data_IF_370747159396
#
_entry.id   IF_370747159396
#
_cell.length_a   1.000
_cell.length_b   1.000
_cell.length_c   1.000
_cell.angle_alpha   90.00
_cell.angle_beta   90.00
_cell.angle_gamma   90.00
#
_symmetry.space_group_name_H-M   'P 1'
#
loop_
_entity.id
_entity.type
_entity.pdbx_description
1 polymer ?
#
# COMPACT_ATOMS: atom_id res chain seq x y z
N UNK A 1 26.64 -31.28 -15.82
CA UNK A 1 26.02 -30.46 -15.63
C UNK A 1 26.53 -29.04 -14.66
N UNK A 2 27.45 -29.23 -13.54
CA UNK A 2 28.22 -27.76 -13.14
C UNK A 2 28.31 -27.12 -13.95
N UNK A 3 29.16 -27.36 -15.10
CA UNK A 3 29.88 -26.53 -16.72
C UNK A 3 28.76 -25.42 -16.81
N UNK A 4 27.61 -26.55 -17.44
CA UNK A 4 26.35 -25.44 -17.87
C UNK A 4 25.84 -24.54 -16.81
N UNK A 5 26.23 -24.94 -15.53
CA UNK A 5 25.38 -23.44 -14.32
C UNK A 5 26.05 -22.59 -14.47
N UNK A 6 27.72 -22.78 -14.92
CA UNK A 6 28.60 -21.58 -14.76
C UNK A 6 28.84 -20.75 -16.11
N UNK A 7 28.73 -21.55 -17.01
CA UNK A 7 28.79 -20.90 -18.27
C UNK A 7 27.41 -19.65 -18.11
N UNK A 8 25.97 -20.70 -17.50
CA UNK A 8 25.04 -19.01 -17.84
C UNK A 8 24.84 -17.77 -16.54
N UNK A 9 25.79 -18.68 -15.60
CA UNK A 9 26.30 -17.53 -13.98
C UNK A 9 27.21 -16.31 -14.89
N UNK A 10 28.25 -17.05 -16.00
CA UNK A 10 28.73 -15.89 -16.57
C UNK A 10 28.62 -14.79 -17.33
N UNK A 11 27.32 -16.22 -18.49
CA UNK A 11 26.51 -14.82 -19.13
C UNK A 11 25.40 -14.46 -18.47
N UNK A 12 25.60 -14.31 -17.45
CA UNK A 12 24.21 -13.07 -16.72
C UNK A 12 25.47 -12.03 -16.19
N UNK A 13 26.24 -12.67 -15.83
CA UNK A 13 27.52 -11.50 -14.90
C UNK A 13 28.06 -10.51 -16.60
N UNK A 14 27.90 -11.18 -17.61
CA UNK A 14 28.54 -10.51 -19.18
C UNK A 14 27.33 -9.71 -19.58
N UNK A 15 25.74 -9.79 -19.18
CA UNK A 15 24.91 -9.04 -19.65
C UNK A 15 24.40 -7.87 -18.57
N UNK A 16 25.15 -7.53 -17.44
CA UNK A 16 25.08 -6.53 -16.82
C UNK A 16 24.15 -6.68 -16.33
N UNK A 17 23.39 -7.60 -15.63
CA UNK A 17 21.73 -7.77 -15.29
C UNK A 17 22.70 -7.66 -13.86
N UNK A 18 21.99 -6.92 -13.28
CA UNK A 18 22.68 -5.77 -11.96
C UNK A 18 21.89 -6.79 -11.30
N UNK A 19 23.40 -7.11 -9.99
CA UNK A 19 22.77 -8.41 -8.87
C UNK A 19 22.52 -7.52 -7.90
N UNK A 20 20.77 -6.97 -7.94
CA UNK A 20 20.10 -6.10 -7.44
C UNK A 20 20.11 -7.01 -5.75
N UNK A 21 20.65 -6.36 -4.64
CA UNK A 21 20.58 -6.83 -3.33
C UNK A 21 19.12 -6.88 -3.13
N UNK A 22 18.67 -7.26 -2.03
CA UNK A 22 17.23 -7.67 -1.75
C UNK A 22 16.83 -6.38 -0.67
N UNK A 23 17.77 -5.81 -0.59
CA UNK A 23 18.09 -4.08 0.33
C UNK A 23 17.55 -3.22 -1.24
N UNK A 24 18.21 -2.80 -2.09
CA UNK A 24 18.00 -2.31 -3.17
C UNK A 24 16.95 -2.68 -3.84
N UNK A 25 16.14 -4.03 -3.70
CA UNK A 25 14.46 -3.87 -4.43
C UNK A 25 14.03 -3.86 -3.66
N UNK A 26 13.76 -3.77 -2.21
CA UNK A 26 13.27 -3.04 -1.78
C UNK A 26 12.96 -1.74 -1.11
N UNK A 27 14.44 -1.03 -1.48
CA UNK A 27 14.33 0.55 -1.44
C UNK A 27 13.62 0.80 -3.16
N UNK A 28 13.85 0.61 -3.88
CA UNK A 28 13.25 0.21 -5.29
C UNK A 28 11.72 0.31 -5.54
N UNK A 29 11.19 -0.89 -5.04
CA UNK A 29 9.67 -0.80 -4.34
C UNK A 29 9.07 -0.35 -3.65
N UNK A 30 9.70 0.62 -2.44
CA UNK A 30 9.13 1.13 -1.68
C UNK A 30 9.07 3.00 -2.13
N UNK A 31 10.31 2.66 -3.50
CA UNK A 31 10.53 4.40 -3.69
C UNK A 31 8.97 4.27 -5.10
N UNK A 32 8.84 2.98 -5.69
CA UNK A 32 7.35 3.03 -6.51
C UNK A 32 6.06 3.28 -6.19
N UNK A 33 5.75 2.37 -4.54
CA UNK A 33 4.52 2.55 -3.88
C UNK A 33 4.64 4.05 -2.96
N UNK A 34 5.76 4.95 -2.78
CA UNK A 34 5.88 5.93 -1.96
C UNK A 34 5.29 6.63 -2.94
N UNK A 35 5.86 6.79 -4.37
CA UNK A 35 5.23 7.69 -5.38
C UNK A 35 4.15 7.71 -5.95
N UNK A 36 3.42 5.88 -5.86
CA UNK A 36 1.92 6.19 -5.98
C UNK A 36 1.29 6.91 -4.67
N UNK A 37 1.57 6.69 -3.40
CA UNK A 37 0.69 6.93 -2.40
C UNK A 37 0.84 8.93 -2.28
N UNK A 38 2.11 9.55 -2.61
CA UNK A 38 2.54 11.11 -2.57
C UNK A 38 1.42 11.21 -3.57
N UNK A 39 1.60 10.75 -5.08
CA UNK A 39 0.42 11.56 -5.91
C UNK A 39 -1.40 10.92 -5.69
N UNK A 40 -1.28 9.89 -5.06
CA UNK A 40 -2.85 9.85 -4.46
C UNK A 40 -3.00 10.58 -3.61
N UNK A 41 -2.56 11.51 -2.20
CA UNK A 41 -2.74 11.85 -1.09
C UNK A 41 -2.54 13.28 -2.02
N UNK A 42 -1.62 14.08 -2.87
CA UNK A 42 -2.49 14.69 -3.83
C UNK A 42 -3.69 14.92 -4.06
N UNK A 43 -4.01 13.77 -4.71
CA UNK A 43 -5.28 13.81 -5.16
C UNK A 43 -6.54 14.16 -4.14
N UNK A 44 -6.47 13.41 -2.93
CA UNK A 44 -7.38 13.65 -2.03
C UNK A 44 -7.48 15.18 -1.33
N UNK A 45 -6.32 15.69 -1.61
CA UNK A 45 -6.00 16.93 -0.79
C UNK A 45 -7.09 17.74 -2.31
N UNK A 46 -7.26 17.85 -3.14
CA UNK A 46 -8.16 17.74 -4.18
C UNK A 46 -9.59 18.52 -4.20
N UNK A 47 -9.76 17.41 -3.13
CA UNK A 47 -11.42 17.13 -2.30
C UNK A 47 -11.88 18.64 -1.33
N UNK A 48 -10.87 19.37 -0.86
CA UNK A 48 -10.28 20.31 -0.26
C UNK A 48 -10.92 21.97 -1.44
N UNK A 49 -10.66 21.65 -2.72
CA UNK A 49 -11.68 22.53 -3.50
C UNK A 49 -13.42 21.82 -3.80
N UNK A 50 -12.92 20.11 -3.95
CA UNK A 50 -14.58 19.94 -4.90
C UNK A 50 -14.33 18.58 -4.64
N UNK A 51 -15.30 17.40 -4.81
CA UNK A 51 -15.45 16.36 -4.94
C UNK A 51 -15.06 16.23 -6.78
N UNK A 52 -16.13 17.15 -7.57
CA UNK A 52 -15.18 16.94 -8.87
C UNK A 52 -14.33 16.93 -9.31
N UNK A 53 -13.18 18.15 -8.47
CA UNK A 53 -11.87 18.21 -8.44
C UNK A 53 -11.20 17.22 -8.40
N UNK A 54 -11.63 16.69 -6.82
CA UNK A 54 -10.67 15.19 -6.92
C UNK A 54 -11.12 13.63 -7.90
N UNK A 55 -12.21 13.68 -8.10
CA UNK A 55 -12.00 13.43 -9.57
C UNK A 55 -11.57 13.68 -10.92
N UNK A 56 -11.57 14.68 -11.29
CA UNK A 56 -10.76 15.17 -12.51
C UNK A 56 -9.53 14.70 -12.02
N UNK A 57 -8.36 15.18 -10.85
CA UNK A 57 -7.24 14.28 -10.34
C UNK A 57 -7.15 12.74 -10.91
N UNK A 58 -8.59 11.92 -10.35
CA UNK A 58 -8.46 10.48 -10.35
C UNK A 58 -8.21 10.01 -11.68
N UNK A 59 -8.56 10.60 -12.85
CA UNK A 59 -8.30 10.08 -14.21
C UNK A 59 -7.00 10.38 -14.59
N UNK A 60 -6.24 11.54 -13.97
CA UNK A 60 -4.55 11.37 -14.06
C UNK A 60 -3.91 10.44 -13.39
N UNK A 61 -4.31 9.49 -12.32
CA UNK A 61 -4.02 8.65 -11.62
C UNK A 61 -4.72 7.50 -12.41
N UNK A 62 -5.66 7.57 -13.41
CA UNK A 62 -6.21 6.16 -13.76
C UNK A 62 -5.34 5.52 -15.06
N UNK A 63 -4.98 7.09 -15.84
CA UNK A 63 -4.27 7.47 -17.33
C UNK A 63 -2.58 6.34 -16.72
N UNK A 64 -1.98 6.60 -15.36
CA UNK A 64 -0.72 6.56 -15.53
C UNK A 64 -0.92 4.93 -14.39
N UNK A 65 -1.92 5.23 -13.81
CA UNK A 65 -1.61 3.76 -12.79
C UNK A 65 -2.36 2.20 -13.31
N UNK A 66 -3.23 2.67 -13.90
CA UNK A 66 -4.19 1.70 -14.52
C UNK A 66 -3.82 0.89 -15.73
N UNK A 67 -3.10 2.01 -16.70
CA UNK A 67 -2.35 1.09 -18.25
C UNK A 67 -1.47 -0.38 -17.45
N UNK A 68 -1.71 -1.04 -18.80
CA UNK A 68 -1.13 -2.49 -18.08
C UNK A 68 0.62 -2.05 -17.47
N UNK A 69 1.49 -1.23 -18.06
CA UNK A 69 2.72 -0.86 -17.19
C UNK A 69 2.69 -0.25 -15.94
N UNK A 70 1.28 0.29 -16.11
CA UNK A 70 1.65 1.02 -14.44
C UNK A 70 1.12 0.08 -13.39
N UNK A 71 -0.26 -0.90 -13.97
CA UNK A 71 -0.47 -1.76 -12.81
C UNK A 71 0.61 -2.56 -12.64
N UNK A 72 1.59 -3.57 -13.87
CA UNK A 72 2.10 -4.09 -13.35
C UNK A 72 3.88 -3.45 -12.64
N UNK A 73 4.27 -2.57 -12.83
CA UNK A 73 4.66 -1.62 -11.83
C UNK A 73 4.63 -1.78 -10.26
N UNK A 74 3.02 -1.44 -10.40
CA UNK A 74 2.98 -1.14 -9.06
C UNK A 74 2.30 -2.49 -8.47
N UNK A 75 1.77 -3.21 -9.22
CA UNK A 75 1.22 -4.06 -8.27
C UNK A 75 2.33 -5.45 -8.15
N UNK A 76 3.08 -5.35 -9.02
CA UNK A 76 4.34 -5.78 -8.70
C UNK A 76 5.33 -5.40 -7.72
N UNK A 77 5.61 -4.27 -7.49
CA UNK A 77 6.29 -3.36 -6.29
C UNK A 77 5.60 -4.20 -4.87
N UNK A 78 4.22 -3.94 -4.93
CA UNK A 78 3.33 -4.16 -3.96
C UNK A 78 3.89 -5.36 -3.31
N UNK A 79 3.45 -6.34 -4.17
CA UNK A 79 3.74 -7.83 -3.90
C UNK A 79 4.75 -8.14 -3.37
N UNK A 80 6.29 -7.81 -4.06
CA UNK A 80 7.06 -7.85 -3.76
C UNK A 80 8.00 -6.89 -2.58
N UNK A 81 7.44 -5.82 -2.21
CA UNK A 81 7.55 -5.27 -0.90
C UNK A 81 7.07 -5.81 0.29
N UNK A 82 5.98 -6.44 0.32
CA UNK A 82 5.15 -7.01 1.15
C UNK A 82 6.02 -8.45 1.52
N UNK A 83 6.31 -8.93 0.67
CA UNK A 83 7.04 -10.36 0.82
C UNK A 83 8.24 -10.05 1.32
N UNK A 84 8.93 -8.98 1.00
CA UNK A 84 10.43 -8.57 1.69
C UNK A 84 10.05 -7.89 2.89
N UNK A 85 9.00 -7.83 3.17
CA UNK A 85 8.52 -6.86 4.82
C UNK A 85 8.64 -8.31 5.68
N UNK A 86 8.05 -9.42 5.16
CA UNK A 86 8.75 -10.92 6.10
C UNK A 86 10.03 -11.19 6.09
N UNK A 87 10.91 -10.88 5.24
CA UNK A 87 12.47 -10.96 5.15
C UNK A 87 13.43 -11.02 6.91
N UNK A 88 12.66 -9.50 7.38
CA UNK A 88 13.61 -8.91 8.48
C UNK A 88 12.87 -9.64 9.69
N UNK A 89 12.29 -10.58 9.61
CA UNK A 89 11.48 -11.28 11.31
C UNK A 89 11.77 -12.63 10.69
N UNK A 90 12.20 -12.91 9.47
CA UNK A 90 13.04 -14.31 9.02
C UNK A 90 14.39 -14.41 9.50
N UNK A 91 15.36 -13.35 9.20
CA UNK A 91 16.56 -12.92 9.59
C UNK A 91 17.26 -12.66 10.75
N UNK A 92 16.41 -11.92 11.27
CA UNK A 92 17.08 -11.23 12.71
C UNK A 92 17.17 -12.51 13.78
N UNK A 93 18.21 -12.29 14.76
CA UNK A 93 18.48 -13.10 15.82
C UNK A 93 17.80 -12.80 16.72
N UNK A 94 17.21 -11.50 17.34
CA UNK A 94 16.72 -11.16 18.00
C UNK A 94 15.93 -10.53 18.19
N UNK A 95 14.94 -10.06 18.81
CA UNK A 95 13.84 -8.90 18.39
C UNK A 95 13.94 -7.63 19.37
N UNK A 96 15.15 -7.23 19.33
CA UNK A 96 15.71 -5.92 20.03
C UNK A 96 16.08 -4.96 18.55
N UNK A 97 14.74 -3.76 19.02
CA UNK A 97 14.37 -2.77 17.80
C UNK A 97 14.76 -1.42 18.81
N UNK A 98 15.48 -0.66 18.00
CA UNK A 98 15.39 0.58 18.33
C UNK A 98 13.28 1.23 17.78
N UNK A 99 13.30 2.14 18.81
CA UNK A 99 11.57 2.68 18.29
C UNK A 99 11.17 2.81 16.85
N UNK A 100 12.17 3.59 16.51
CA UNK A 100 11.71 3.78 15.18
C UNK A 100 12.02 2.79 13.84
N UNK A 101 12.45 1.43 14.40
CA UNK A 101 12.25 0.35 13.79
C UNK A 101 10.96 -0.90 14.10
N UNK A 102 11.23 -0.56 15.23
CA UNK A 102 9.61 -1.45 16.07
C UNK A 102 8.63 -0.53 15.16
N UNK A 103 8.48 1.05 15.12
CA UNK A 103 7.27 1.53 14.71
C UNK A 103 7.16 1.03 12.90
N UNK A 104 8.39 1.10 12.28
CA UNK A 104 8.73 0.89 10.71
C UNK A 104 7.71 -0.61 10.61
N UNK A 105 8.72 -1.32 11.10
CA UNK A 105 8.29 -2.77 11.04
C UNK A 105 6.52 -3.24 11.43
N UNK A 106 5.90 -2.35 12.84
CA UNK A 106 4.25 -2.48 13.08
C UNK A 106 3.64 -2.54 12.56
N UNK A 107 4.28 -0.53 11.78
CA UNK A 107 3.13 0.13 10.31
C UNK A 107 3.33 -0.92 9.23
N UNK A 108 4.57 -1.43 9.02
CA UNK A 108 4.14 -2.17 7.71
C UNK A 108 3.21 -3.53 7.77
N UNK A 109 3.37 -4.17 8.48
CA UNK A 109 2.72 -5.46 9.20
C UNK A 109 1.04 -4.94 9.67
N UNK A 110 0.61 -3.69 9.73
CA UNK A 110 -0.40 -3.04 9.49
C UNK A 110 -0.96 -3.24 8.01
N UNK A 111 -0.30 -2.52 7.70
CA UNK A 111 -0.58 -2.20 6.08
C UNK A 111 -1.88 -2.88 5.42
N UNK A 112 -1.16 -4.21 4.95
CA UNK A 112 -2.03 -5.29 4.27
C UNK A 112 -3.75 -5.51 4.89
N UNK A 113 -3.47 -5.54 6.34
CA UNK A 113 -4.45 -5.35 6.96
C UNK A 113 -6.19 -4.44 6.37
N UNK A 114 -4.78 -3.16 6.31
CA UNK A 114 -5.93 -2.17 6.41
C UNK A 114 -6.48 -1.68 5.32
N UNK A 115 -5.14 -2.07 3.61
CA UNK A 115 -5.75 -1.51 2.60
C UNK A 115 -6.69 -2.65 1.92
N UNK A 116 -6.26 -3.78 2.54
CA UNK A 116 -7.27 -4.83 2.31
C UNK A 116 -9.20 -4.08 1.39
N UNK A 117 -9.50 -3.64 2.66
CA UNK A 117 -10.96 -3.49 2.14
C UNK A 117 -11.00 -2.74 0.78
N UNK A 118 -10.21 -1.58 0.97
CA UNK A 118 -9.90 0.08 -0.29
C UNK A 118 -9.78 -0.96 -1.33
N UNK A 119 -8.61 -1.77 -1.73
CA UNK A 119 -7.85 -2.50 -2.72
C UNK A 119 -9.05 -3.34 -3.42
N UNK A 120 -9.93 -3.99 -2.63
CA UNK A 120 -10.68 -4.39 -3.14
C UNK A 120 -11.96 -4.29 -3.42
N UNK A 121 -12.13 -2.83 -3.00
CA UNK A 121 -13.55 -2.15 -2.78
C UNK A 121 -13.38 -1.31 -4.78
N UNK A 122 -11.87 -1.01 -4.67
CA UNK A 122 -11.75 -0.58 -6.24
C UNK A 122 -11.29 -1.05 -6.86
N UNK A 123 -9.83 -1.91 -7.19
CA UNK A 123 -9.13 -2.33 -8.64
C UNK A 123 -10.09 -3.59 -8.37
N UNK A 124 -10.08 -4.64 -7.62
CA UNK A 124 -10.51 -5.72 -7.68
C UNK A 124 -12.11 -5.85 -7.90
N UNK A 125 -12.83 -5.04 -7.54
CA UNK A 125 -14.25 -4.91 -8.07
C UNK A 125 -14.28 -4.41 -9.26
N UNK A 126 -13.52 -3.13 -9.84
CA UNK A 126 -13.36 -2.36 -11.43
C UNK A 126 -12.49 -4.05 -12.20
N UNK A 127 -11.86 -4.58 -11.68
CA UNK A 127 -11.48 -6.07 -12.43
C UNK A 127 -12.02 -7.02 -12.72
N UNK A 128 -13.07 -7.48 -12.16
CA UNK A 128 -13.28 -9.09 -11.86
C UNK A 128 -15.47 -8.42 -12.34
N UNK A 129 -15.88 -6.77 -12.15
CA UNK A 129 -17.09 -7.17 -11.87
C UNK A 129 -17.56 -5.93 -12.96
N UNK A 130 -16.33 -5.04 -13.27
CA UNK A 130 -16.71 -3.49 -14.20
C UNK A 130 -16.84 -2.47 -13.35
N UNK A 131 -17.23 -2.43 -11.76
CA UNK A 131 -17.49 -1.28 -10.98
C UNK A 131 -16.79 0.12 -11.30
N UNK A 132 -17.40 1.27 -11.64
CA UNK A 132 -17.13 1.92 -12.16
C UNK A 132 -16.91 3.33 -10.46
N UNK A 133 -16.00 2.96 -9.67
CA UNK A 133 -15.79 3.80 -9.05
C UNK A 133 -14.79 5.20 -8.63
N UNK A 134 -15.37 6.19 -8.49
CA UNK A 134 -15.04 7.19 -8.15
C UNK A 134 -14.84 7.82 -6.76
N UNK A 135 -14.81 8.90 -6.79
CA UNK A 135 -14.76 9.87 -4.82
C UNK A 135 -15.92 9.73 -4.46
N UNK A 136 -17.09 10.09 -5.43
CA UNK A 136 -18.63 9.73 -4.55
C UNK A 136 -18.68 8.68 -4.28
N UNK A 137 -18.80 7.32 -4.72
CA UNK A 137 -19.01 6.42 -4.31
C UNK A 137 -18.44 5.93 -3.12
N UNK A 138 -16.92 6.17 -3.12
CA UNK A 138 -16.05 6.31 -2.46
C UNK A 138 -16.25 6.69 -0.65
N UNK A 139 -16.58 7.92 -0.69
CA UNK A 139 -17.01 8.81 0.30
C UNK A 139 -18.49 8.67 1.15
N UNK A 140 -19.33 8.17 -0.32
CA UNK A 140 -21.01 7.39 -0.05
C UNK A 140 -20.41 6.14 1.33
N UNK A 141 -19.71 5.22 0.97
CA UNK A 141 -19.70 4.08 1.53
C UNK A 141 -19.03 4.67 3.12
N UNK A 142 -17.54 5.40 3.00
CA UNK A 142 -17.34 5.43 3.81
C UNK A 142 -18.14 6.77 5.14
N UNK A 143 -18.86 7.39 5.22
CA UNK A 143 -19.58 8.23 5.30
C UNK A 143 -21.10 8.18 5.83
N UNK A 144 -21.32 7.14 4.93
CA UNK A 144 -23.17 7.23 4.99
C UNK A 144 -22.98 5.09 5.27
N UNK A 145 -22.60 4.24 4.26
CA UNK A 145 -22.92 3.56 4.70
C UNK A 145 -21.89 2.22 5.76
N UNK A 146 -21.05 3.03 5.60
CA UNK A 146 -20.34 2.32 6.89
C UNK A 146 -18.92 3.26 6.82
N UNK A 147 -19.45 4.00 8.24
CA UNK A 147 -18.13 4.96 8.74
C UNK A 147 -16.84 4.29 9.82
N UNK A 148 -17.50 3.30 10.12
CA UNK A 148 -16.39 2.22 10.39
C UNK A 148 -15.18 2.18 9.69
N UNK A 149 -15.34 1.64 8.38
CA UNK A 149 -14.72 1.49 7.60
C UNK A 149 -13.84 3.18 6.77
N UNK A 150 -15.03 3.94 7.44
CA UNK A 150 -14.40 5.40 6.81
C UNK A 150 -12.58 5.49 8.02
N UNK A 151 -13.37 5.33 9.16
CA UNK A 151 -12.46 5.45 10.30
C UNK A 151 -11.15 4.91 9.57
N UNK A 152 -11.28 3.88 9.24
CA UNK A 152 -9.87 2.53 9.70
C UNK A 152 -9.48 3.08 7.96
N UNK A 153 -10.22 3.39 7.30
CA UNK A 153 -9.79 4.37 6.32
C UNK A 153 -8.48 5.45 6.26
N UNK A 154 -9.17 6.43 7.01
CA UNK A 154 -8.15 7.64 7.72
C UNK A 154 -7.06 6.80 8.38
N UNK A 155 -6.77 5.90 9.15
CA UNK A 155 -6.27 5.08 10.33
C UNK A 155 -5.33 5.01 8.63
N UNK A 156 -5.55 4.09 8.17
CA UNK A 156 -4.90 3.42 6.63
C UNK A 156 -3.94 4.69 6.38
N UNK A 157 -5.03 5.72 5.63
CA UNK A 157 -3.83 7.41 5.39
C UNK A 157 -2.83 7.45 6.11
N UNK A 158 -2.58 7.31 7.36
CA UNK A 158 -2.01 7.83 8.46
C UNK A 158 -0.66 6.69 8.79
N UNK A 159 -0.87 5.35 8.72
CA UNK A 159 -0.14 4.00 8.82
C UNK A 159 0.71 4.41 7.61
N UNK A 160 -0.04 4.14 6.27
CA UNK A 160 1.22 4.26 5.27
C UNK A 160 1.87 5.16 4.48
N UNK A 161 1.46 6.50 5.14
CA UNK A 161 2.24 7.37 5.04
C UNK A 161 3.83 7.74 5.89
N UNK A 162 3.25 7.14 7.62
CA UNK A 162 4.17 7.25 8.78
C UNK A 162 5.25 6.01 8.22
N UNK A 163 4.89 4.63 7.75
CA UNK A 163 5.97 3.74 7.50
C UNK A 163 6.45 4.67 5.86
N UNK A 164 6.09 5.11 5.24
CA UNK A 164 6.43 5.20 4.16
C UNK A 164 7.67 6.43 4.20
N UNK A 165 7.72 7.79 5.21
CA UNK A 165 8.02 8.75 5.54
C UNK A 165 9.38 8.36 6.32
N UNK A 166 9.42 7.16 7.10
CA UNK A 166 10.76 6.32 7.96
C UNK A 166 11.25 5.62 6.94
N UNK A 167 10.86 4.78 5.65
CA UNK A 167 11.42 4.17 5.02
C UNK A 167 12.67 5.09 4.46
N UNK A 168 11.57 5.89 3.86
CA UNK A 168 12.43 7.39 3.05
C UNK A 168 13.61 8.34 4.05
N UNK A 169 12.84 8.57 5.30
CA UNK A 169 14.15 8.67 6.13
C UNK A 169 15.33 7.56 6.88
N UNK A 170 15.08 6.51 6.42
CA UNK A 170 16.24 5.66 7.07
C UNK A 170 16.82 5.17 5.65
N UNK A 171 16.74 5.32 4.42
CA UNK A 171 17.33 5.23 3.29
C UNK A 171 17.97 6.99 3.35
N UNK A 172 17.69 8.01 3.31
CA UNK A 172 18.24 9.80 2.93
C UNK A 172 19.13 9.91 3.81
N UNK A 173 18.89 9.47 5.42
CA UNK A 173 19.59 9.73 6.56
C UNK A 173 21.34 9.62 6.31
N UNK A 174 21.37 8.47 5.29
CA UNK A 174 23.21 8.44 4.88
C UNK A 174 23.39 8.85 3.55
N UNK A 175 23.16 9.80 3.25
CA UNK A 175 23.24 10.51 2.03
C UNK A 175 23.76 11.94 2.32
N UNK A 176 25.03 12.39 2.00
CA UNK A 176 25.43 13.81 2.46
C UNK A 176 24.40 14.91 2.46
N UNK A 177 23.60 15.37 0.89
CA UNK A 177 22.10 15.99 1.55
C UNK A 177 21.37 16.47 2.05
N UNK A 178 21.22 15.38 2.74
CA UNK A 178 20.25 15.33 3.94
C UNK A 178 19.55 15.83 5.03
N UNK A 179 20.88 16.36 5.60
CA UNK A 179 21.04 17.42 6.71
C UNK A 179 20.14 18.94 6.17
N UNK A 180 20.52 19.04 5.34
CA UNK A 180 20.04 20.51 4.71
C UNK A 180 18.70 20.75 3.76
N UNK A 181 17.98 19.25 3.63
CA UNK A 181 16.90 19.51 3.55
C UNK A 181 15.62 18.71 3.99
N UNK A 182 15.95 18.28 5.48
CA UNK A 182 15.67 17.44 6.65
C UNK A 182 14.29 18.03 6.79
N UNK A 183 14.46 19.66 6.71
CA UNK A 183 13.47 20.38 7.27
C UNK A 183 12.25 20.30 6.19
N UNK A 184 12.80 20.63 4.99
CA UNK A 184 11.52 20.56 4.20
C UNK A 184 10.88 19.42 4.23
N UNK A 185 11.60 18.17 3.98
CA UNK A 185 10.96 17.00 3.71
C UNK A 185 10.06 16.92 4.76
N UNK A 186 10.85 17.36 6.31
CA UNK A 186 9.43 16.92 7.35
C UNK A 186 8.79 17.61 7.32
N UNK A 187 8.66 19.49 6.77
CA UNK A 187 6.81 20.16 6.32
C UNK A 187 5.93 19.09 5.25
N UNK A 188 6.65 18.89 4.06
CA UNK A 188 6.28 18.43 3.58
C UNK A 188 5.35 16.81 3.93
N UNK A 189 6.30 16.15 4.81
CA UNK A 189 5.29 14.68 5.68
C UNK A 189 4.28 15.35 6.81
N UNK A 190 4.17 16.49 7.19
CA UNK A 190 2.96 16.84 7.73
C UNK A 190 2.25 17.60 7.28
N UNK A 191 2.58 17.95 5.87
CA UNK A 191 1.11 18.99 5.20
C UNK A 191 0.83 18.32 4.30
N UNK A 192 1.34 17.13 3.16
CA UNK A 192 0.32 16.37 2.91
C UNK A 192 -0.52 15.88 3.41
N UNK A 193 -0.28 14.60 4.38
CA UNK A 193 -1.41 13.78 4.81
C UNK A 193 -2.57 14.92 5.95
N UNK A 194 -2.03 15.76 6.04
CA UNK A 194 -3.10 16.84 6.56
C UNK A 194 -4.06 17.20 5.79
N UNK A 195 -3.79 17.34 4.40
CA UNK A 195 -4.39 18.37 3.25
C UNK A 195 -5.16 17.16 3.05
N UNK A 196 -4.54 15.70 2.67
CA UNK A 196 -5.46 14.89 2.31
C UNK A 196 -6.31 14.08 3.13
N UNK A 197 -6.21 14.40 4.65
CA UNK A 197 -7.26 14.20 5.61
C UNK A 197 -8.19 15.58 5.96
N UNK A 198 -7.61 16.40 5.45
CA UNK A 198 -8.93 17.43 5.68
C UNK A 198 -10.16 17.33 4.03
N UNK A 199 -9.05 17.21 3.13
CA UNK A 199 -9.89 16.35 1.66
C UNK A 199 -10.88 15.19 1.92
N UNK A 200 -10.62 14.42 2.42
CA UNK A 200 -11.84 13.13 2.93
C UNK A 200 -12.60 13.67 3.97
N UNK A 201 -12.19 14.76 4.74
CA UNK A 201 -13.66 14.78 5.55
C UNK A 201 -14.33 16.27 4.67
N UNK A 202 -13.51 16.98 3.75
CA UNK A 202 -14.69 17.67 2.97
C UNK A 202 -15.95 16.88 2.27
N UNK A 203 -15.03 16.72 1.23
CA UNK A 203 -15.51 15.42 0.56
C UNK A 203 -16.70 14.77 1.09
N UNK A 204 -16.51 14.01 2.45
CA UNK A 204 -17.26 13.09 2.78
C UNK A 204 -18.79 14.32 3.21
N UNK A 205 -18.37 15.69 3.84
CA UNK A 205 -19.62 16.64 4.05
C UNK A 205 -20.08 16.98 2.94
N UNK A 206 -19.63 17.02 1.66
CA UNK A 206 -20.21 16.99 0.15
C UNK A 206 -21.16 15.78 0.21
N UNK A 207 -21.21 14.64 0.51
CA UNK A 207 -21.74 13.71 0.05
C UNK A 207 -22.89 13.92 1.03
N UNK A 208 -22.64 13.93 2.51
CA UNK A 208 -24.26 14.14 3.34
C UNK A 208 -25.52 14.81 2.78
N UNK A 209 -24.61 16.49 2.54
CA UNK A 209 -25.45 16.89 2.14
C UNK A 209 -25.82 16.67 0.34
N UNK A 210 -25.01 15.49 -0.40
CA UNK A 210 -26.39 15.69 -1.45
C UNK A 210 -26.97 14.17 -1.65
N UNK A 211 -26.59 13.42 -0.81
CA UNK A 211 -27.11 11.80 -0.71
C UNK A 211 -28.45 11.99 -0.68
N UNK A 212 -29.29 12.41 -0.26
CA UNK A 212 -30.99 13.05 -0.59
C UNK A 212 -31.34 13.09 -1.68
N UNK A 213 -30.74 13.92 -2.76
CA UNK A 213 -30.90 14.51 -3.77
C UNK A 213 -31.52 13.21 -4.36
N UNK A 214 -32.50 13.64 -5.27
CA UNK A 214 -32.64 12.22 -6.29
C UNK A 214 -32.02 12.16 -7.34
N UNK A 215 -31.28 13.30 -7.82
CA UNK A 215 -30.73 13.64 -8.86
C UNK A 215 -29.42 13.33 -9.07
N UNK A 216 -28.54 13.54 -7.77
CA UNK A 216 -27.51 12.58 -7.48
C UNK A 216 -27.39 10.96 -7.11
N UNK A 217 -28.50 10.83 -6.34
CA UNK A 217 -29.42 9.36 -6.64
C UNK A 217 -29.30 8.55 -8.09
N UNK A 218 -29.47 9.29 -9.07
CA UNK A 218 -29.82 8.40 -9.92
C UNK A 218 -28.57 8.64 -10.88
N UNK A 219 -27.59 9.24 -10.47
CA UNK A 219 -26.15 9.15 -10.78
C UNK A 219 -25.19 8.10 -10.63
N UNK A 220 -24.99 8.20 -9.11
CA UNK A 220 -24.38 7.32 -8.26
C UNK A 220 -24.64 6.06 -7.65
N UNK A 221 -25.60 5.76 -7.55
CA UNK A 221 -26.07 4.51 -6.91
C UNK A 221 -26.85 3.56 -7.89
N UNK A 222 -26.18 3.82 -9.18
CA UNK A 222 -26.49 2.41 -10.16
C UNK A 222 -25.41 1.06 -9.57
N UNK A 223 -26.12 0.13 -10.63
CA UNK A 223 -24.83 -1.24 -9.81
C UNK A 223 -23.89 -0.92 -10.40
N UNK A 224 -23.51 -0.66 -11.22
CA UNK A 224 -22.39 -0.60 -12.18
C UNK A 224 -21.35 0.55 -10.91
N UNK A 225 -21.62 1.83 -10.38
CA UNK A 225 -20.71 2.00 -9.57
C UNK A 225 -20.83 1.69 -8.10
N UNK A 226 -21.65 0.79 -7.45
CA UNK A 226 -22.04 0.34 -5.99
C UNK A 226 -21.73 -0.98 -5.79
N UNK A 227 -22.08 -1.57 -7.28
CA UNK A 227 -22.24 -3.10 -6.96
C UNK A 227 -23.28 -3.77 -6.62
N UNK A 228 -23.53 -5.11 -6.92
CA UNK A 228 -24.66 -5.74 -6.21
C UNK A 228 -24.29 -6.18 -4.84
N UNK A 229 -25.14 -7.05 -4.36
CA UNK A 229 -25.18 -7.49 -2.81
C UNK A 229 -24.36 -8.56 -3.19
N UNK A 230 -24.47 -9.57 -3.93
CA UNK A 230 -23.71 -10.78 -4.46
C UNK A 230 -22.07 -10.75 -5.20
N UNK A 231 -22.09 -9.24 -5.53
CA UNK A 231 -20.56 -8.86 -6.33
C UNK A 231 -19.82 -8.43 -4.66
N UNK A 232 -21.07 -7.74 -3.68
CA UNK A 232 -19.75 -7.11 -2.71
C UNK A 232 -19.94 -8.62 -1.24
N UNK A 233 -20.83 -9.34 -1.36
CA UNK A 233 -20.39 -10.71 -1.00
C UNK A 233 -19.02 -11.45 -1.38
N UNK A 234 -19.43 -11.61 -2.48
CA UNK A 234 -17.90 -12.24 -3.25
C UNK A 234 -16.80 -11.17 -2.82
N UNK A 235 -16.38 -10.20 -2.80
CA UNK A 235 -15.36 -9.10 -2.18
C UNK A 235 -15.06 -9.30 -0.64
N UNK A 236 -15.92 -9.64 0.36
CA UNK A 236 -16.10 -9.89 1.64
C UNK A 236 -15.42 -11.72 1.86
N UNK A 237 -16.06 -12.39 1.20
CA UNK A 237 -15.15 -13.30 0.52
C UNK A 237 -13.45 -13.77 0.28
N UNK A 238 -13.39 -13.17 -0.69
CA UNK A 238 -12.16 -12.31 -1.47
C UNK A 238 -10.78 -11.90 -0.31
N UNK A 239 -11.76 -10.89 0.83
CA UNK A 239 -10.91 -10.38 1.96
C UNK A 239 -10.63 -11.29 3.31
N UNK A 240 -11.45 -12.04 3.45
CA UNK A 240 -11.56 -13.21 4.27
C UNK A 240 -10.17 -14.52 3.84
N UNK A 241 -10.03 -14.57 2.85
CA UNK A 241 -9.32 -16.08 1.96
C UNK A 241 -7.46 -15.20 2.43
N UNK A 242 -7.80 -13.89 1.76
CA UNK A 242 -6.28 -12.64 2.31
C UNK A 242 -5.84 -13.25 3.27
N UNK A 243 -7.13 -12.59 4.06
CA UNK A 243 -6.10 -12.86 5.52
C UNK A 243 -5.83 -14.32 6.55
N UNK A 244 -6.26 -14.52 6.02
CA UNK A 244 -5.76 -16.65 5.78
C UNK A 244 -4.47 -16.83 5.03
N UNK A 245 -4.73 -16.03 3.88
CA UNK A 245 -3.04 -16.34 3.26
C UNK A 245 -1.96 -15.60 3.84
N UNK A 246 -2.28 -14.39 4.43
CA UNK A 246 -1.36 -13.25 5.42
C UNK A 246 -0.96 -14.16 6.58
N UNK A 247 -2.27 -14.51 7.19
CA UNK A 247 -1.47 -15.29 8.78
C UNK A 247 -0.66 -16.49 8.41
N UNK A 248 -1.33 -17.27 7.25
CA UNK A 248 -0.23 -18.33 7.25
C UNK A 248 0.98 -18.19 6.66
N UNK A 249 1.10 -16.92 5.90
CA UNK A 249 2.59 -16.68 5.22
C UNK A 249 3.53 -16.06 6.48
N UNK A 250 2.96 -15.55 7.87
CA UNK A 250 3.20 -14.66 8.71
C UNK A 250 3.79 -15.55 9.56
N UNK A 251 2.69 -16.88 9.79
CA UNK A 251 2.78 -18.08 10.78
C UNK A 251 4.36 -19.20 10.24
N UNK A 252 4.17 -19.56 9.18
CA UNK A 252 5.63 -19.74 7.99
C UNK A 252 6.85 -19.28 8.21
N UNK A 253 6.73 -18.03 8.43
CA UNK A 253 8.13 -17.29 8.61
C UNK A 253 8.45 -17.40 9.98
N UNK A 254 7.89 -17.14 11.00
CA UNK A 254 7.93 -17.84 12.34
C UNK A 254 8.73 -19.36 12.24
N UNK A 255 7.75 -19.83 11.95
CA UNK A 255 8.45 -21.67 11.96
C UNK A 255 9.54 -21.91 11.01
N UNK A 256 9.78 -21.26 9.81
CA UNK A 256 10.80 -21.21 9.46
C UNK A 256 12.48 -20.79 10.46
N UNK A 257 11.94 -19.38 10.65
CA UNK A 257 12.90 -18.43 11.44
C UNK A 257 13.10 -19.12 12.92
N UNK A 258 12.19 -20.37 13.57
CA UNK A 258 12.50 -21.43 14.75
C UNK A 258 13.56 -22.09 14.50
N UNK A 259 13.21 -22.99 12.91
CA UNK A 259 13.51 -24.22 12.68
C UNK A 259 15.27 -23.63 12.40
N UNK A 260 15.45 -22.91 11.64
CA UNK A 260 16.73 -22.57 11.51
C UNK A 260 17.71 -22.16 12.85
N UNK A 261 17.13 -21.39 14.03
CA UNK A 261 17.52 -20.76 15.39
C UNK A 261 17.95 -21.97 15.69
N UNK A 262 17.37 -23.12 15.91
CA UNK A 262 17.12 -25.03 16.15
C UNK A 262 18.49 -25.32 15.57
N UNK A 263 18.60 -24.96 14.57
CA UNK A 263 19.93 -26.07 13.60
C UNK A 263 21.22 -25.13 13.69
N UNK A 264 21.32 -23.70 14.10
CA UNK A 264 22.13 -22.89 14.42
C UNK A 264 22.69 -23.21 16.07
N UNK A 265 21.58 -23.56 16.67
CA UNK A 265 22.16 -23.98 18.17
C UNK A 265 23.22 -25.46 18.03
N UNK A 266 22.40 -26.01 17.36
CA UNK A 266 23.09 -27.66 17.09
C UNK A 266 24.41 -27.83 16.91
N UNK A 267 24.63 -26.68 15.55
CA UNK A 267 26.32 -26.43 15.04
C UNK A 267 26.78 -25.82 15.56
N UNK A 268 26.74 -24.98 16.67
CA UNK A 268 27.45 -24.25 17.75
C UNK A 268 28.10 -25.63 18.98
N UNK A 269 27.63 -26.52 19.24
CA UNK A 269 27.22 -27.12 20.05
C UNK A 269 28.11 -28.49 19.79
N UNK A 270 28.59 -28.81 18.48
CA UNK A 270 30.00 -29.56 17.75
C UNK A 270 31.46 -29.08 17.56
#
# INVERSE_FOLDING_TARGET
MQRIGETFSRCLRALGVLRLSLRQIRISTGLVLFTYVTTHFLNHALANISVAAAESGLLIQKVIWQTLPGAVILYASLTTHMGLGFWPLYERRNFRFTRAEATQLVLGLCIPVLIADHVLGTRVSLSLFGTQKGYAEEFLKFWVRSPTSGVLQAILLLVVWIHGCLGIHFWLRLKPFYPPVKGVLLSLAVLLPALALLGYYQGGEAILLAVDDPVWQALHLMPDHVGTAEQNAALVSYRSWFFVVLAVAFGLTLVARALRRLGEHRRGQR
#
